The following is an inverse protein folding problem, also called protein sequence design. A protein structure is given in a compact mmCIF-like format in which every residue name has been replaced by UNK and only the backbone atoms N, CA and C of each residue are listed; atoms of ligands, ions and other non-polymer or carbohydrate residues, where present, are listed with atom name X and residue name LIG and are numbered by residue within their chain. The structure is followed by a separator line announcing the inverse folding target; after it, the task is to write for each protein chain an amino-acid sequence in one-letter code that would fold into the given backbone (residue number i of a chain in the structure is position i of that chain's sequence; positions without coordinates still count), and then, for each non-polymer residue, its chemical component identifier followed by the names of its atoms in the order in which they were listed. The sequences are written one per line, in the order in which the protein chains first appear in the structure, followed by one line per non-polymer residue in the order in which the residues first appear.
data_IF_164830778685
#
_entry.id   IF_164830778685
#
_cell.length_a   1.000
_cell.length_b   1.000
_cell.length_c   1.000
_cell.angle_alpha   90.00
_cell.angle_beta   90.00
_cell.angle_gamma   90.00
#
_symmetry.space_group_name_H-M   'P 1'
#
loop_
_entity.id
_entity.type
_entity.pdbx_description
1 polymer ?
#
# COMPACT_ATOMS: atom_id res chain seq x y z
N UNK A 1 -17.01 -14.56 -3.81
CA UNK A 1 -16.05 -13.79 -5.01
C UNK A 1 -14.94 -13.40 -4.96
N UNK A 2 -13.77 -12.92 -6.09
CA UNK A 2 -12.52 -13.17 -5.62
C UNK A 2 -11.65 -11.50 -5.51
N UNK A 3 -11.86 -10.78 -6.57
CA UNK A 3 -11.18 -9.61 -6.28
C UNK A 3 -11.82 -8.49 -4.99
N UNK A 4 -11.22 -7.87 -4.74
CA UNK A 4 -11.30 -6.61 -3.68
C UNK A 4 -11.06 -5.51 -3.92
N UNK A 5 -10.05 -4.69 -4.70
CA UNK A 5 -9.16 -3.57 -4.68
C UNK A 5 -9.00 -3.71 -5.83
N UNK A 6 -9.08 -2.55 -7.01
CA UNK A 6 -8.65 -2.42 -8.10
C UNK A 6 -7.34 -1.52 -8.19
N UNK A 7 -6.09 -2.27 -8.43
CA UNK A 7 -4.71 -1.25 -8.24
C UNK A 7 -4.05 -1.35 -9.78
N UNK A 8 -4.40 -1.86 -11.02
CA UNK A 8 -3.64 -1.52 -12.04
C UNK A 8 -3.40 -0.02 -12.60
N UNK A 9 -4.67 0.86 -12.29
CA UNK A 9 -4.36 1.80 -12.55
C UNK A 9 -3.43 2.54 -11.16
N UNK A 10 -1.92 2.87 -12.01
CA UNK A 10 -0.86 3.03 -10.73
C UNK A 10 -1.67 4.55 -10.30
N UNK A 11 -0.98 4.30 -8.77
CA UNK A 11 -1.62 5.89 -7.87
C UNK A 11 -2.81 5.96 -7.43
N UNK A 12 -3.79 4.97 -7.67
CA UNK A 12 -5.22 4.89 -7.56
C UNK A 12 -5.35 3.74 -6.06
N UNK A 13 -4.16 2.80 -6.14
CA UNK A 13 -3.96 1.85 -5.31
C UNK A 13 -3.56 2.54 -3.90
N UNK A 14 -2.53 3.41 -3.69
CA UNK A 14 -1.59 4.11 -2.59
C UNK A 14 -3.25 4.99 -1.83
N UNK A 15 -3.67 5.97 -2.97
CA UNK A 15 -4.28 7.13 -2.46
C UNK A 15 -5.44 6.40 -1.99
N UNK A 16 -5.99 4.78 -2.47
CA UNK A 16 -7.32 4.43 -1.80
C UNK A 16 -7.15 3.83 -0.46
N UNK A 17 -5.89 2.72 -0.59
CA UNK A 17 -5.26 2.55 0.70
C UNK A 17 -4.99 3.55 2.25
N UNK A 18 -4.76 4.74 2.03
CA UNK A 18 -4.76 5.32 3.19
C UNK A 18 -6.49 5.76 3.38
N UNK A 19 -7.21 5.86 2.49
CA UNK A 19 -8.77 6.44 2.93
C UNK A 19 -9.33 5.08 3.80
N UNK A 20 -8.67 3.79 2.68
CA UNK A 20 -9.41 2.65 3.45
C UNK A 20 -8.97 2.70 5.12
N UNK A 21 -7.75 3.14 5.31
CA UNK A 21 -7.07 2.95 6.42
C UNK A 21 -8.04 4.11 7.79
N UNK A 22 -8.36 5.31 7.09
CA UNK A 22 -8.96 5.98 7.78
C UNK A 22 -10.42 5.70 8.11
N UNK A 23 -10.94 5.16 7.10
CA UNK A 23 -12.75 4.40 6.84
C UNK A 23 -12.58 3.30 7.67
N UNK A 24 -11.79 2.57 8.06
CA UNK A 24 -11.44 1.53 9.28
C UNK A 24 -11.71 1.72 10.58
N UNK A 25 -10.42 3.05 10.47
CA UNK A 25 -11.02 4.14 12.07
C UNK A 25 -12.27 5.01 12.26
N UNK A 26 -12.99 5.10 11.31
CA UNK A 26 -14.15 5.66 11.47
C UNK A 26 -15.01 4.82 11.31
N UNK A 27 -15.20 3.36 11.16
CA UNK A 27 -15.96 2.93 12.00
C UNK A 27 -16.16 2.62 13.22
N UNK A 28 -14.79 1.92 13.73
CA UNK A 28 -14.43 2.14 14.68
C UNK A 28 -14.74 2.70 15.87
N UNK A 29 -14.22 3.95 15.66
CA UNK A 29 -14.88 5.31 16.49
C UNK A 29 -16.04 5.69 16.35
N UNK A 30 -16.98 5.20 15.39
CA UNK A 30 -18.16 5.99 15.25
C UNK A 30 -19.08 4.32 16.04
N UNK A 31 -18.57 3.63 16.35
CA UNK A 31 -18.84 1.97 17.01
C UNK A 31 -19.70 1.54 15.96
N UNK A 32 -19.71 1.51 15.15
CA UNK A 32 -20.11 0.51 13.72
C UNK A 32 -20.09 -1.03 13.87
N UNK A 33 -18.52 -0.72 13.65
CA UNK A 33 -17.58 -2.17 13.78
C UNK A 33 -16.33 -1.79 14.57
N UNK A 34 -15.99 -2.66 14.66
CA UNK A 34 -14.27 -3.15 15.59
C UNK A 34 -13.68 -3.46 14.51
N UNK A 35 -12.92 -2.76 13.92
CA UNK A 35 -12.30 -2.81 12.85
C UNK A 35 -10.25 -2.97 13.85
N UNK A 36 -9.96 -2.95 14.81
CA UNK A 36 -8.78 -2.86 15.71
C UNK A 36 -7.74 -3.54 15.15
N UNK A 37 -8.12 -5.01 14.96
CA UNK A 37 -7.35 -6.03 14.28
C UNK A 37 -7.08 -5.86 12.69
N UNK A 38 -7.65 -4.60 12.09
CA UNK A 38 -7.58 -5.00 10.70
C UNK A 38 -6.19 -4.34 10.17
N UNK A 39 -5.62 -4.78 9.08
CA UNK A 39 -4.45 -3.66 8.42
C UNK A 39 -4.61 -3.46 7.23
N UNK A 40 -4.52 -2.19 6.87
CA UNK A 40 -4.73 -2.28 5.17
C UNK A 40 -2.83 -2.13 5.03
N UNK A 41 -3.05 -3.05 3.43
CA UNK A 41 -1.65 -3.44 2.51
C UNK A 41 -1.75 -3.05 1.62
N UNK A 42 -1.05 -1.88 1.11
CA UNK A 42 -0.28 -1.56 -0.19
C UNK A 42 0.60 -1.53 -0.61
N UNK A 43 0.23 -2.88 -1.86
CA UNK A 43 1.72 -3.13 -2.38
C UNK A 43 1.84 -2.50 -4.32
N UNK A 44 2.91 -1.85 -3.84
CA UNK A 44 3.38 -0.32 -4.51
C UNK A 44 4.69 -0.67 -5.80
N UNK A 45 4.91 -0.29 -6.72
CA UNK A 45 6.11 -0.25 -7.39
C UNK A 45 7.17 0.89 -7.12
N UNK A 46 8.10 0.82 -6.78
CA UNK A 46 9.26 2.51 -7.03
C UNK A 46 8.64 2.92 -8.07
N UNK A 47 8.61 3.02 -9.43
CA UNK A 47 8.11 3.43 -10.22
C UNK A 47 7.02 4.27 -10.31
N UNK A 48 5.82 3.08 -9.96
CA UNK A 48 4.31 3.64 -9.59
C UNK A 48 4.09 5.04 -8.36
N UNK A 49 5.36 4.98 -7.74
CA UNK A 49 5.56 6.51 -6.78
C UNK A 49 5.83 7.61 -7.31
N UNK A 50 5.85 7.83 -9.13
CA UNK A 50 6.11 8.52 -10.14
C UNK A 50 4.68 9.40 -9.98
N UNK A 51 3.32 8.70 -10.11
CA UNK A 51 1.82 9.05 -10.07
C UNK A 51 1.95 10.11 -8.65
N UNK A 52 1.74 11.52 -9.08
CA UNK A 52 1.02 12.53 -8.20
C UNK A 52 0.19 11.76 -6.65
N UNK A 53 -0.84 10.94 -7.30
CA UNK A 53 -1.63 10.11 -6.28
C UNK A 53 -0.91 9.19 -5.32
N UNK A 54 -0.08 9.10 -5.78
CA UNK A 54 0.88 8.13 -5.03
C UNK A 54 1.82 8.17 -3.78
N UNK A 55 2.25 10.03 -3.86
CA UNK A 55 2.55 10.64 -2.91
C UNK A 55 2.13 11.74 -2.26
N UNK A 56 0.68 12.61 -2.84
CA UNK A 56 -0.04 13.61 -2.96
C UNK A 56 -0.80 13.47 -1.69
N UNK A 57 -0.90 11.99 -0.30
CA UNK A 57 -1.86 12.27 0.51
C UNK A 57 -1.09 11.74 1.24
N UNK A 58 0.46 11.43 1.90
CA UNK A 58 1.28 10.80 2.65
C UNK A 58 0.87 11.13 4.26
N UNK A 59 0.93 12.53 4.25
CA UNK A 59 0.58 13.49 5.50
C UNK A 59 -0.57 13.44 6.09
N UNK A 60 -1.92 12.88 5.32
CA UNK A 60 -2.84 13.03 6.20
C UNK A 60 -2.87 11.29 6.62
N UNK A 61 -2.25 10.51 6.75
CA UNK A 61 -1.94 9.23 6.97
C UNK A 61 -1.10 8.86 8.64
N UNK A 62 -0.34 9.70 8.16
CA UNK A 62 0.87 10.61 9.86
C UNK A 62 -0.33 11.70 10.74
N UNK A 63 -0.95 12.24 9.79
CA UNK A 63 -1.45 13.33 10.99
C UNK A 63 -2.98 13.12 11.49
N UNK A 64 -3.29 11.31 10.97
CA UNK A 64 -3.98 10.61 11.39
C UNK A 64 -3.74 9.40 12.14
N UNK A 65 -2.79 9.33 12.54
CA UNK A 65 -2.00 8.29 13.35
C UNK A 65 -2.39 6.89 12.60
N UNK A 66 -2.78 6.74 11.71
CA UNK A 66 -3.28 5.71 10.85
C UNK A 66 -1.88 4.70 10.73
N UNK A 67 -1.39 3.57 12.28
CA UNK A 67 -0.90 2.70 12.66
C UNK A 67 -1.39 1.64 11.85
N UNK A 68 -2.85 1.48 11.22
CA UNK A 68 -3.28 0.22 10.79
C UNK A 68 -2.32 0.28 8.96
N UNK A 69 -1.93 1.63 8.24
CA UNK A 69 -1.70 1.08 7.10
C UNK A 69 -0.07 1.17 6.95
N UNK A 70 -0.19 0.11 6.06
CA UNK A 70 1.55 -0.18 5.71
C UNK A 70 1.34 -0.52 3.93
N UNK A 71 3.10 0.34 3.49
CA UNK A 71 3.10 0.46 2.53
C UNK A 71 3.89 -0.47 2.19
N UNK A 72 4.54 -1.32 1.07
CA UNK A 72 5.65 -2.19 1.30
C UNK A 72 5.91 -1.57 -0.55
N UNK A 73 6.52 -0.86 -0.85
CA UNK A 73 7.19 -0.17 -2.30
C UNK A 73 8.40 -1.23 -2.91
N UNK A 74 8.26 -1.71 -3.67
CA UNK A 74 8.99 -2.71 -4.49
C UNK A 74 10.21 -1.71 -5.21
N UNK A 75 11.26 -1.95 -4.20
CA UNK A 75 12.40 -0.92 -4.77
C UNK A 75 13.40 -1.98 -6.10
N UNK A 76 12.89 -2.55 -7.06
CA UNK A 76 13.66 -3.33 -7.79
C UNK A 76 14.53 -1.99 -9.00
N UNK A 77 14.68 -0.80 -8.87
CA UNK A 77 15.08 0.50 -8.91
C UNK A 77 14.75 0.52 -10.64
N UNK A 78 13.67 -0.23 -11.35
CA UNK A 78 13.15 0.18 -12.67
C UNK A 78 11.94 0.26 -12.99
N UNK A 79 11.65 1.13 -13.87
CA UNK A 79 10.40 0.98 -14.23
C UNK A 79 10.77 0.09 -15.29
N UNK A 80 9.44 0.63 -16.27
CA UNK A 80 9.06 -0.40 -17.87
C UNK A 80 10.60 -0.10 -18.49
N UNK A 81 10.18 1.04 -19.29
CA UNK A 81 11.83 1.29 -19.93
C UNK A 81 13.28 1.75 -19.79
N UNK A 82 13.24 1.76 -18.08
CA UNK A 82 14.63 1.48 -17.67
C UNK A 82 14.45 2.06 -16.17
N UNK A 83 15.77 2.67 -15.40
CA UNK A 83 15.46 2.89 -14.13
C UNK A 83 15.01 4.16 -13.77
N UNK A 84 14.34 3.81 -12.40
CA UNK A 84 13.51 4.57 -11.82
C UNK A 84 14.29 6.19 -11.69
N UNK A 85 15.61 6.28 -11.06
CA UNK A 85 16.47 7.42 -10.89
C UNK A 85 17.81 6.89 -10.90
N UNK A 86 18.09 6.66 -12.46
CA UNK A 86 19.48 6.02 -12.44
C UNK A 86 20.59 7.02 -12.36
N UNK A 87 20.97 8.60 -12.37
CA UNK A 87 22.12 8.98 -11.69
C UNK A 87 21.94 9.78 -10.36
N UNK A 88 20.42 8.51 -9.83
CA UNK A 88 20.38 9.03 -7.79
C UNK A 88 20.15 7.79 -7.32
N UNK A 89 19.22 7.86 -6.20
CA UNK A 89 19.06 6.65 -5.71
C UNK A 89 17.28 6.75 -5.27
N UNK A 90 16.40 6.48 -6.20
CA UNK A 90 14.78 5.97 -5.74
C UNK A 90 14.77 5.71 -4.04
N UNK A 91 15.44 4.70 -3.67
CA UNK A 91 15.10 4.49 -2.53
C UNK A 91 15.38 5.70 -1.13
N UNK A 92 16.63 6.43 -1.57
CA UNK A 92 16.61 7.50 -0.63
C UNK A 92 15.80 8.32 -0.53
N UNK A 93 15.10 8.56 -1.79
CA UNK A 93 14.82 9.85 -2.36
C UNK A 93 12.71 9.51 -1.34
N UNK A 94 12.53 8.27 -1.48
CA UNK A 94 11.34 7.86 -0.91
C UNK A 94 11.62 7.91 0.95
N UNK A 95 12.40 7.26 0.80
CA UNK A 95 12.97 7.58 2.27
C UNK A 95 12.75 8.79 3.39
N UNK A 96 13.57 10.17 2.11
CA UNK A 96 13.23 11.20 2.72
C UNK A 96 11.90 11.79 2.37
N UNK A 97 11.21 11.61 1.34
CA UNK A 97 9.66 11.74 1.17
C UNK A 97 8.85 11.25 2.55
N UNK A 98 8.94 10.35 2.64
CA UNK A 98 7.81 9.31 3.68
C UNK A 98 8.23 10.06 5.36
N UNK A 99 9.71 9.77 5.14
CA UNK A 99 9.99 10.54 6.86
C UNK A 99 9.82 12.43 6.64
N UNK A 100 9.82 12.84 6.15
CA UNK A 100 9.09 13.98 5.91
C UNK A 100 7.66 14.48 5.99
N UNK A 101 6.95 13.25 5.28
CA UNK A 101 5.37 12.95 5.25
C UNK A 101 5.45 12.61 7.01
N UNK A 102 6.15 12.15 7.52
CA UNK A 102 5.65 11.53 9.20
C UNK A 102 5.61 10.20 9.69
N UNK A 103 5.58 9.48 8.57
CA UNK A 103 5.87 7.75 8.33
C UNK A 103 6.98 7.70 9.19
N UNK A 104 6.80 6.04 9.60
CA UNK A 104 8.08 5.35 10.10
C UNK A 104 8.20 4.51 8.50
N UNK A 105 9.86 4.31 8.37
CA UNK A 105 10.10 4.00 7.31
C UNK A 105 11.17 2.83 7.75
N UNK A 106 10.90 1.84 7.10
CA UNK A 106 11.83 0.37 7.40
C UNK A 106 11.97 0.15 5.81
N UNK A 107 13.74 0.17 5.91
CA UNK A 107 14.58 -0.15 4.95
C UNK A 107 15.05 -1.78 4.65
N UNK A 108 14.54 -2.32 3.94
CA UNK A 108 15.46 -3.72 3.44
C UNK A 108 16.21 -3.86 2.45
N UNK A 109 17.26 -3.33 2.91
CA UNK A 109 18.51 -3.00 1.71
C UNK A 109 19.01 -4.30 0.68
N UNK A 110 19.82 -5.10 2.65
CA UNK A 110 20.55 -6.35 2.40
C UNK A 110 20.02 -7.67 2.72
N UNK A 111 20.51 -9.08 1.87
CA UNK A 111 20.35 -9.72 2.35
C UNK A 111 21.77 -9.99 3.76
N UNK A 112 21.20 -11.40 4.57
CA UNK A 112 22.02 -11.96 5.72
C UNK A 112 23.66 -12.19 5.15
N UNK A 113 23.73 -12.11 4.12
CA UNK A 113 25.28 -12.49 3.57
C UNK A 113 25.88 -11.41 3.50
N UNK A 114 25.61 -10.33 3.48
CA UNK A 114 26.29 -8.83 4.34
C UNK A 114 26.45 -8.48 5.27
N UNK A 115 25.92 -9.66 6.62
CA UNK A 115 25.61 -8.87 7.64
C UNK A 115 27.25 -8.74 8.11
N UNK A 116 28.12 -10.10 7.90
CA UNK A 116 29.61 -10.74 8.24
C UNK A 116 29.79 -8.98 7.55
N UNK A 117 29.90 -8.71 6.74
CA UNK A 117 31.19 -7.83 5.99
C UNK A 117 31.01 -5.80 6.21
N UNK A 118 29.51 -6.05 6.54
CA UNK A 118 28.79 -4.91 7.35
C UNK A 118 29.18 -4.62 8.97
N UNK A 119 29.42 -5.75 9.83
CA UNK A 119 30.31 -6.02 11.39
C UNK A 119 31.38 -6.02 10.86
N UNK A 120 32.62 -6.22 10.01
CA UNK A 120 34.10 -6.04 9.81
C UNK A 120 33.87 -4.67 8.90
N UNK A 121 33.19 -4.19 8.66
CA UNK A 121 33.39 -2.07 8.32
C UNK A 121 33.40 -1.88 9.64
N UNK A 122 34.83 -1.70 9.84
CA UNK A 122 35.11 -0.67 11.16
C UNK A 122 35.47 0.63 10.51
N UNK A 123 35.47 1.10 9.53
CA UNK A 123 35.89 2.08 9.07
C UNK A 123 34.81 2.99 8.24
N UNK A 124 34.02 2.55 8.23
CA UNK A 124 32.40 3.08 7.43
C UNK A 124 32.87 3.06 5.48
N UNK A 125 33.83 2.46 5.23
CA UNK A 125 34.44 2.42 4.14
C UNK A 125 33.36 1.52 2.91
N UNK A 126 32.74 0.49 3.44
CA UNK A 126 31.61 -0.12 2.87
C UNK A 126 30.36 0.25 2.68
N UNK A 127 30.44 0.41 4.05
CA UNK A 127 28.66 1.86 3.83
C UNK A 127 28.65 2.99 3.52
N UNK A 128 30.15 3.68 2.87
CA UNK A 128 30.45 5.19 2.07
C UNK A 128 30.06 4.77 0.57
N UNK A 129 30.67 3.81 0.22
CA UNK A 129 30.49 3.20 -1.08
C UNK A 129 29.19 2.57 -1.33
N UNK A 130 28.70 2.10 -0.54
CA UNK A 130 26.86 1.40 -0.97
C UNK A 130 26.15 2.89 -0.82
N UNK A 131 26.15 4.11 -0.54
CA UNK A 131 25.66 4.85 -0.14
C UNK A 131 25.93 6.38 -1.22
N UNK A 132 27.01 5.54 -2.00
CA UNK A 132 27.64 6.94 -2.85
C UNK A 132 27.25 6.13 -4.34
N UNK A 133 27.16 5.00 -4.11
CA UNK A 133 26.94 3.93 -5.57
C UNK A 133 25.10 4.81 -6.01
N UNK A 134 25.04 4.92 -7.48
CA UNK A 134 23.67 5.44 -7.61
C UNK A 134 23.10 3.99 -7.80
N UNK A 135 21.74 4.65 -8.20
CA UNK A 135 20.60 2.94 -8.90
C UNK A 135 21.12 2.80 -10.22
N UNK A 136 21.85 3.34 -10.65
CA UNK A 136 22.60 2.86 -12.60
C UNK A 136 23.27 1.65 -12.31
N UNK A 137 24.44 2.03 -11.32
CA UNK A 137 25.74 1.78 -10.98
C UNK A 137 25.01 0.43 -10.65
N UNK A 138 24.26 -0.19 -9.59
CA UNK A 138 23.57 -1.02 -8.71
C UNK A 138 22.44 -1.61 -9.96
N UNK A 139 22.19 -1.28 -10.90
CA UNK A 139 21.32 -1.75 -12.21
C UNK A 139 22.94 -2.77 -13.08
N UNK A 140 24.07 -2.04 -13.23
CA UNK A 140 25.09 -2.54 -14.27
C UNK A 140 25.44 -3.90 -13.36
N UNK A 141 25.93 -3.54 -11.89
CA UNK A 141 26.53 -4.39 -11.00
C UNK A 141 25.70 -5.97 -11.10
N UNK A 142 23.90 -5.77 -11.39
CA UNK A 142 23.69 -7.19 -11.12
C UNK A 142 23.51 -7.75 -12.34
N UNK A 143 23.46 -7.00 -13.56
CA UNK A 143 23.63 -7.45 -15.21
C UNK A 143 25.04 -8.24 -15.55
N UNK A 144 26.12 -8.05 -14.73
CA UNK A 144 27.24 -8.21 -14.91
C UNK A 144 27.56 -9.76 -14.19
N UNK A 145 28.79 -9.89 -13.69
CA UNK A 145 29.62 -11.16 -13.06
C UNK A 145 30.09 -10.66 -11.47
N UNK A 146 30.13 -11.43 -10.66
CA UNK A 146 31.22 -11.42 -9.19
C UNK A 146 32.41 -10.56 -9.09
N UNK A 147 32.79 -11.09 -10.36
CA UNK A 147 34.30 -10.33 -10.52
C UNK A 147 34.23 -8.95 -10.96
N UNK A 148 33.28 -8.70 -11.79
CA UNK A 148 33.26 -7.25 -12.19
C UNK A 148 32.36 -6.38 -10.70
N UNK A 149 31.79 -7.26 -9.80
CA UNK A 149 31.49 -6.36 -8.62
C UNK A 149 32.74 -6.42 -7.73
N UNK A 150 33.75 -7.48 -7.63
CA UNK A 150 34.55 -7.07 -6.97
C UNK A 150 35.93 -5.85 -7.76
N UNK A 151 35.85 -5.72 -8.83
CA UNK A 151 36.24 -4.97 -9.49
C UNK A 151 35.89 -3.44 -8.95
N UNK A 152 34.91 -3.40 -9.65
CA UNK A 152 34.26 -1.41 -9.50
C UNK A 152 32.50 -1.43 -8.82
N UNK A 153 32.96 -2.26 -7.70
CA UNK A 153 32.14 -1.61 -6.41
C UNK A 153 32.75 -1.97 -5.41
N UNK A 154 33.38 -3.05 -5.09
CA UNK A 154 34.72 -3.10 -3.72
C UNK A 154 35.94 -2.63 -3.95
N UNK A 155 36.18 -2.73 -5.70
CA UNK A 155 37.88 -1.88 -5.96
C UNK A 155 37.21 -0.28 -6.10
N UNK A 156 36.37 -0.17 -5.57
CA UNK A 156 36.00 1.47 -5.67
C UNK A 156 37.53 2.61 -4.51
N UNK A 157 37.41 1.73 -3.28
CA UNK A 157 38.27 1.70 -2.02
C UNK A 157 38.87 0.72 -1.87
N UNK A 158 40.54 0.94 -1.21
CA UNK A 158 41.07 0.20 -1.05
C UNK A 158 40.84 -1.12 0.02
N UNK A 159 40.18 -0.66 1.15
CA UNK A 159 39.77 -1.35 2.09
C UNK A 159 38.17 -2.29 1.78
N UNK A 160 37.18 -1.59 1.45
CA UNK A 160 36.12 -2.41 0.76
C UNK A 160 36.80 -3.93 0.05
N UNK A 161 37.37 -3.42 -1.27
CA UNK A 161 38.32 -4.77 -1.85
C UNK A 161 38.92 -5.92 -0.95
N UNK A 162 39.93 -5.00 -0.17
CA UNK A 162 40.65 -6.13 1.32
C UNK A 162 39.54 -6.85 2.17
N UNK A 163 38.21 -6.13 2.44
CA UNK A 163 37.23 -7.35 2.68
C UNK A 163 36.43 -8.03 1.97
N UNK A 164 36.33 -8.47 0.92
CA UNK A 164 36.04 -9.47 0.24
C UNK A 164 37.42 -10.16 -0.49
N UNK A 165 39.07 -9.58 -0.06
CA UNK A 165 40.03 -10.41 -0.96
C UNK A 165 39.79 -12.26 -0.60
N UNK A 166 38.81 -12.50 0.30
CA UNK A 166 39.02 -13.88 0.60
C UNK A 166 37.69 -14.33 -0.01
N UNK A 167 36.91 -13.67 -0.13
CA UNK A 167 35.99 -14.51 -1.04
C UNK A 167 35.87 -14.35 -2.69
N UNK A 168 35.27 -15.73 -2.63
CA UNK A 168 35.24 -16.43 -4.54
C UNK A 168 34.28 -15.35 -5.40
N UNK A 169 34.79 -14.74 -6.55
CA UNK A 169 33.67 -14.21 -7.12
C UNK A 169 32.57 -14.62 -7.06
N UNK A 170 32.23 -16.17 -6.96
CA UNK A 170 30.57 -16.64 -6.84
C UNK A 170 30.29 -16.21 -5.18
N UNK A 171 30.87 -16.42 -4.67
CA UNK A 171 30.27 -16.04 -3.11
C UNK A 171 30.15 -14.25 -3.08
N UNK A 172 30.75 -13.77 -4.08
CA UNK A 172 30.39 -12.03 -4.22
C UNK A 172 29.10 -11.98 -5.15
N UNK A 173 28.85 -12.90 -6.12
CA UNK A 173 27.65 -12.82 -7.00
C UNK A 173 26.45 -13.12 -5.88
N UNK A 174 26.73 -14.07 -5.02
CA UNK A 174 25.27 -14.77 -4.03
C UNK A 174 25.01 -13.38 -2.88
N UNK A 175 25.55 -12.57 -2.86
CA UNK A 175 25.65 -11.39 -1.98
C UNK A 175 23.72 -10.68 -2.26
N UNK A 176 22.90 -11.12 -1.70
CA UNK A 176 21.65 -10.93 -2.16
C UNK A 176 21.31 -9.38 -1.55
N UNK A 177 20.70 -8.47 -2.37
CA UNK A 177 19.36 -7.55 -1.86
C UNK A 177 18.30 -8.20 -1.11
N UNK A 178 18.50 -7.19 0.20
CA UNK A 178 17.41 -7.69 0.90
C UNK A 178 15.43 -8.03 1.00
N UNK A 179 15.37 -7.34 0.22
CA UNK A 179 13.97 -7.98 -0.68
C UNK A 179 13.92 -9.68 -0.62
N UNK A 180 14.76 -10.09 -0.89
CA UNK A 180 14.76 -11.92 -1.70
C UNK A 180 15.81 -12.08 -0.28
N UNK A 181 15.46 -11.64 1.00
CA UNK A 181 15.74 -12.84 2.19
C UNK A 181 14.65 -12.78 2.87
N UNK A 182 13.82 -14.33 2.89
CA UNK A 182 12.74 -14.26 4.11
C UNK A 182 12.79 -13.52 4.88
N UNK A 183 14.22 -13.47 6.16
CA UNK A 183 13.90 -13.12 7.39
C UNK A 183 14.52 -11.54 7.57
N UNK A 184 14.90 -11.09 6.60
CA UNK A 184 15.08 -9.51 6.05
C UNK A 184 13.44 -8.95 6.43
N UNK A 185 13.16 -9.75 5.01
CA UNK A 185 11.32 -9.31 4.93
C UNK A 185 10.54 -9.57 6.59
N UNK A 186 10.99 -11.02 6.97
CA UNK A 186 9.78 -11.26 8.35
C UNK A 186 10.29 -10.16 8.98
N UNK A 187 11.11 -9.75 9.29
CA UNK A 187 11.50 -8.85 9.96
C UNK A 187 11.20 -7.39 10.16
N UNK A 188 10.62 -7.13 8.56
CA UNK A 188 10.32 -6.05 8.46
C UNK A 188 8.25 -5.78 8.74
N UNK A 189 7.98 -6.99 8.33
CA UNK A 189 6.40 -6.78 8.83
C UNK A 189 6.72 -6.95 10.44
N UNK A 190 7.12 -7.94 10.56
CA UNK A 190 6.96 -7.79 12.29
C UNK A 190 6.73 -6.60 12.39
N UNK A 191 8.41 -5.94 12.30
CA UNK A 191 8.39 -4.91 13.22
C UNK A 191 7.02 -3.61 12.43
N UNK A 192 6.71 -3.56 11.18
CA UNK A 192 5.51 -2.58 10.87
C UNK A 192 4.53 -3.05 11.47
N UNK A 193 4.12 -4.49 12.01
CA UNK A 193 2.78 -4.71 12.37
C UNK A 193 2.42 -4.47 14.11
N UNK A 194 3.84 -4.22 14.83
CA UNK A 194 3.92 -3.99 15.84
C UNK A 194 4.39 -2.24 16.18
N UNK A 195 4.91 -2.02 15.34
CA UNK A 195 4.83 -0.24 15.29
C UNK A 195 3.48 0.15 15.61
N UNK A 196 3.38 1.21 16.54
CA UNK A 196 1.96 2.40 16.72
C UNK A 196 2.32 3.68 16.47
N UNK A 197 1.22 4.17 16.44
CA UNK A 197 0.98 6.14 16.14
C UNK A 197 0.92 6.50 15.01
N UNK A 198 2.01 6.03 13.88
CA UNK A 198 2.28 6.44 12.28
C UNK A 198 1.89 5.16 11.73
N UNK A 199 1.88 5.51 10.37
CA UNK A 199 1.42 4.42 9.42
C UNK A 199 3.03 4.26 8.87
N UNK A 200 3.31 2.89 8.54
CA UNK A 200 4.50 2.09 8.27
C UNK A 200 4.95 2.29 6.85
N UNK A 201 6.20 2.35 5.93
CA UNK A 201 6.16 1.99 4.61
C UNK A 201 7.61 1.11 4.70
N UNK A 202 7.45 0.28 4.13
CA UNK A 202 9.10 -0.87 3.87
C UNK A 202 9.12 -0.68 2.58
N UNK A 203 10.06 -0.29 2.31
CA UNK A 203 11.22 -0.27 0.96
C UNK A 203 11.89 -1.36 0.80
N UNK A 204 11.27 -2.21 -0.01
CA UNK A 204 12.39 -3.64 -0.13
C UNK A 204 13.35 -3.26 -1.34
N UNK A 205 14.26 -3.31 -1.33
CA UNK A 205 15.24 -3.37 -2.50
C UNK A 205 15.30 -5.27 -2.93
N UNK A 206 14.48 -5.05 -4.24
CA UNK A 206 14.80 -6.19 -5.08
C UNK A 206 15.47 -5.79 -6.22
N UNK A 207 15.31 -7.10 -7.00
CA UNK A 207 15.81 -7.53 -8.37
C UNK A 207 14.41 -7.75 -9.44
N UNK A 208 14.37 -7.02 -10.40
CA UNK A 208 13.79 -7.21 -11.78
C UNK A 208 14.03 -8.25 -12.64
N UNK A 209 12.89 -9.27 -11.91
CA UNK A 209 13.08 -11.08 -13.18
C UNK A 209 13.96 -11.59 -12.29
N UNK A 210 14.08 -11.69 -10.58
CA UNK A 210 15.09 -12.78 -9.69
C UNK A 210 14.48 -13.76 -10.63
N UNK A 211 15.39 -14.79 -10.38
CA UNK A 211 15.17 -16.13 -10.67
C UNK A 211 14.84 -16.89 -12.20
N UNK A 212 14.71 -15.87 -13.11
CA UNK A 212 14.38 -15.73 -14.45
C UNK A 212 15.48 -16.37 -15.60
N UNK A 213 16.64 -15.58 -15.09
CA UNK A 213 17.71 -16.49 -15.64
C UNK A 213 18.68 -15.02 -16.41
N UNK A 214 19.57 -15.39 -17.15
CA UNK A 214 20.62 -13.96 -17.11
C UNK A 214 19.74 -13.00 -18.54
N UNK A 215 18.50 -13.57 -19.41
CA UNK A 215 18.10 -12.79 -19.96
C UNK A 215 17.27 -12.23 -19.27
N UNK A 216 16.63 -12.27 -18.24
CA UNK A 216 15.52 -11.22 -17.93
C UNK A 216 16.03 -10.20 -16.40
N UNK A 217 16.88 -11.50 -15.57
CA UNK A 217 17.21 -10.99 -14.05
C UNK A 217 18.22 -9.86 -14.79
N UNK A 218 17.16 -8.29 -13.57
CA UNK A 218 18.25 -7.30 -13.84
C UNK A 218 18.15 -6.53 -15.23
N UNK A 219 17.69 -6.73 -16.59
CA UNK A 219 17.69 -6.41 -17.61
C UNK A 219 16.87 -5.48 -17.89
N UNK A 220 16.48 -4.45 -18.47
CA UNK A 220 15.64 -3.53 -19.30
C UNK A 220 15.16 -4.39 -20.37
N UNK A 221 14.67 -5.67 -20.45
CA UNK A 221 14.06 -6.10 -21.45
C UNK A 221 12.51 -5.85 -21.62
N UNK A 222 12.73 -5.34 -23.18
CA UNK A 222 11.76 -4.71 -23.40
C UNK A 222 9.89 -5.31 -23.20
N UNK A 223 9.04 -4.74 -22.83
CA UNK A 223 7.77 -4.99 -22.20
C UNK A 223 7.08 -6.12 -23.45
N UNK A 224 7.82 -5.70 -24.66
CA UNK A 224 7.74 -7.17 -25.65
C UNK A 224 7.81 -8.69 -25.51
N UNK A 225 9.07 -9.17 -24.58
CA UNK A 225 9.45 -9.68 -24.27
C UNK A 225 8.41 -10.88 -23.10
N UNK A 226 7.33 -10.96 -23.90
CA UNK A 226 6.50 -11.46 -22.43
C UNK A 226 6.34 -13.20 -22.82
N UNK A 227 7.41 -13.82 -23.32
CA UNK A 227 7.72 -15.23 -23.51
C UNK A 227 8.93 -15.36 -23.26
N UNK A 228 9.13 -16.61 -22.37
CA UNK A 228 10.39 -17.48 -22.19
C UNK A 228 10.48 -18.09 -23.37
N UNK A 229 12.00 -18.25 -23.46
CA UNK A 229 12.48 -19.20 -24.46
C UNK A 229 12.62 -20.87 -23.87
N UNK A 230 12.14 -21.66 -25.09
CA UNK A 230 12.05 -22.86 -24.30
C UNK A 230 13.42 -23.21 -23.50
N UNK A 231 14.18 -22.70 -23.35
CA UNK A 231 15.84 -23.09 -22.59
C UNK A 231 15.40 -22.61 -21.21
N UNK A 232 14.85 -20.85 -21.33
CA UNK A 232 14.60 -19.74 -19.91
C UNK A 232 13.84 -20.89 -18.96
N UNK A 233 12.63 -21.24 -20.09
CA UNK A 233 11.65 -22.17 -18.99
C UNK A 233 12.11 -23.71 -18.70
N UNK A 234 13.16 -24.25 -19.24
CA UNK A 234 13.91 -25.46 -18.79
C UNK A 234 14.59 -24.73 -16.98
N UNK A 235 14.95 -23.91 -17.47
CA UNK A 235 15.99 -23.44 -16.22
C UNK A 235 15.37 -22.90 -15.20
N UNK A 236 14.36 -22.31 -15.54
CA UNK A 236 13.44 -21.79 -14.53
C UNK A 236 12.63 -22.71 -13.62
N UNK A 237 12.35 -23.87 -14.39
CA UNK A 237 11.57 -25.26 -13.72
C UNK A 237 12.91 -25.74 -13.25
N UNK A 238 14.00 -25.82 -12.86
CA UNK A 238 15.28 -26.62 -12.61
C UNK A 238 15.77 -25.69 -11.37
N UNK A 239 15.45 -24.24 -11.51
CA UNK A 239 15.92 -23.33 -10.57
C UNK A 239 15.04 -23.50 -9.06
N UNK A 240 13.70 -23.54 -9.49
CA UNK A 240 12.21 -24.13 -8.85
C UNK A 240 12.32 -25.27 -8.64
N UNK A 241 13.00 -26.12 -8.66
CA UNK A 241 13.12 -27.77 -8.80
C UNK A 241 11.89 -28.23 -8.62
N UNK A 242 10.74 -27.83 -10.15
CA UNK A 242 9.98 -28.38 -10.28
C UNK A 242 9.66 -29.60 -11.42
N UNK A 243 9.62 -31.02 -10.79
CA UNK A 243 9.90 -32.20 -11.46
C UNK A 243 8.73 -32.14 -12.56
N UNK A 244 8.82 -31.32 -13.25
CA UNK A 244 8.42 -31.38 -15.10
C UNK A 244 9.30 -31.79 -15.85
N UNK A 245 9.36 -33.04 -16.90
CA UNK A 245 10.20 -33.12 -17.61
C UNK A 245 10.47 -32.31 -18.96
N UNK A 246 11.50 -32.53 -19.53
CA UNK A 246 12.01 -31.92 -20.34
C UNK A 246 11.21 -32.21 -21.65
N UNK A 247 10.68 -33.87 -21.58
CA UNK A 247 9.38 -33.88 -23.03
C UNK A 247 8.23 -33.46 -22.97
N UNK A 248 7.55 -33.10 -21.40
CA UNK A 248 6.13 -32.27 -21.14
C UNK A 248 6.61 -30.71 -21.71
N UNK A 249 7.47 -29.87 -21.33
CA UNK A 249 8.28 -28.62 -21.82
C UNK A 249 7.86 -28.44 -23.28
N UNK A 250 8.41 -29.73 -23.72
CA UNK A 250 9.06 -29.67 -25.13
C UNK A 250 7.34 -29.43 -26.27
N UNK A 251 6.35 -30.34 -25.73
CA UNK A 251 5.34 -30.96 -26.11
C UNK A 251 4.41 -29.24 -26.56
N UNK A 252 4.61 -28.39 -25.72
CA UNK A 252 3.80 -27.18 -26.14
C UNK A 252 4.44 -25.75 -25.19
N UNK A 253 5.20 -25.39 -25.63
CA UNK A 253 5.83 -24.20 -24.90
C UNK A 253 4.55 -23.06 -24.77
N UNK A 254 3.74 -22.96 -25.39
CA UNK A 254 2.81 -21.88 -25.03
C UNK A 254 1.76 -22.49 -24.40
N UNK A 255 1.87 -23.84 -23.67
CA UNK A 255 1.25 -23.80 -22.67
C UNK A 255 1.58 -25.41 -21.77
N UNK A 256 2.92 -24.51 -21.36
CA UNK A 256 3.63 -25.43 -20.07
C UNK A 256 2.43 -26.13 -18.96
N UNK A 257 2.61 -27.43 -18.79
CA UNK A 257 2.06 -27.56 -17.40
C UNK A 257 1.73 -27.34 -16.02
N UNK A 258 0.99 -27.18 -15.79
CA UNK A 258 0.75 -26.61 -14.33
C UNK A 258 1.04 -28.04 -13.33
N UNK A 259 1.89 -27.37 -12.50
CA UNK A 259 2.49 -28.02 -11.20
C UNK A 259 1.85 -28.34 -10.17
N UNK A 260 1.38 -28.87 -9.63
CA UNK A 260 0.48 -29.52 -8.14
C UNK A 260 1.06 -30.63 -7.43
N UNK A 261 2.01 -30.64 -6.36
CA UNK A 261 2.43 -31.67 -5.69
C UNK A 261 1.31 -32.63 -5.59
N UNK A 262 0.43 -32.31 -4.82
CA UNK A 262 -0.58 -32.97 -4.61
C UNK A 262 -1.38 -32.24 -3.09
N UNK A 263 -2.88 -32.74 -2.86
CA UNK A 263 -2.98 -32.40 -1.58
C UNK A 263 -2.22 -32.84 -0.65
N UNK A 264 -1.41 -33.85 -0.43
CA UNK A 264 -1.21 -34.14 0.82
C UNK A 264 1.20 -34.20 0.58
N UNK A 265 0.69 -33.11 -0.32
CA UNK A 265 2.04 -32.81 0.03
C UNK A 265 2.53 -32.07 1.21
N UNK A 266 3.97 -31.94 2.08
CA UNK A 266 4.05 -31.11 3.45
C UNK A 266 4.17 -30.02 2.78
N UNK A 267 4.65 -29.27 1.51
CA UNK A 267 4.55 -28.13 1.82
C UNK A 267 2.99 -27.19 1.56
N UNK A 268 2.11 -28.16 1.05
CA UNK A 268 0.21 -27.78 0.97
C UNK A 268 -0.19 -27.92 2.03
N UNK A 269 0.26 -29.13 3.15
CA UNK A 269 -0.56 -28.82 4.16
C UNK A 269 0.38 -27.51 5.15
N UNK A 270 1.57 -27.36 5.06
CA UNK A 270 1.90 -26.32 5.50
C UNK A 270 1.13 -25.02 5.27
N UNK A 271 1.28 -24.81 4.09
CA UNK A 271 0.95 -23.80 3.11
C UNK A 271 -0.74 -23.59 3.85
N UNK A 272 -1.64 -24.79 4.18
CA UNK A 272 -2.76 -24.75 4.35
C UNK A 272 -3.06 -24.50 6.14
N UNK A 273 -2.26 -24.90 6.73
CA UNK A 273 -2.51 -24.93 8.23
C UNK A 273 -2.29 -23.20 8.41
N UNK A 274 -0.91 -22.74 7.81
CA UNK A 274 -0.69 -21.01 8.00
C UNK A 274 -1.64 -20.52 7.56
N UNK A 275 -2.20 -20.58 6.07
CA UNK A 275 -3.58 -19.84 6.12
C UNK A 275 -4.87 -20.53 7.32
N UNK A 276 -4.87 -21.13 7.51
CA UNK A 276 -5.82 -21.54 8.69
C UNK A 276 -5.74 -20.88 10.15
N UNK A 277 -4.68 -20.52 10.53
CA UNK A 277 -4.15 -20.01 11.63
C UNK A 277 -4.34 -18.50 10.99
N UNK A 278 -4.25 -18.16 10.01
CA UNK A 278 -4.89 -16.73 9.57
C UNK A 278 -5.90 -16.21 9.30
N UNK A 279 -6.94 -17.15 9.29
CA UNK A 279 -8.62 -17.00 9.62
C UNK A 279 -8.92 -17.17 7.94
N UNK A 280 -8.13 -17.49 7.28
CA UNK A 280 -9.07 -18.50 5.85
C UNK A 280 -7.53 -18.21 4.61
N UNK A 281 -8.12 -18.12 3.09
CA UNK A 281 -7.88 -17.40 2.56
C UNK A 281 -8.18 -16.16 1.64
N UNK A 282 -7.44 -15.49 1.29
CA UNK A 282 -7.60 -14.28 0.69
C UNK A 282 -6.19 -14.11 -0.56
N UNK A 283 -7.06 -13.41 -1.24
CA UNK A 283 -7.97 -12.34 -1.51
C UNK A 283 -9.85 -12.88 -1.22
N UNK A 284 -10.80 -12.19 -0.81
CA UNK A 284 -11.72 -12.92 -0.82
C UNK A 284 -13.15 -11.48 -0.64
N UNK A 285 -13.58 -11.43 -1.93
CA UNK A 285 -14.60 -10.73 -2.41
C UNK A 285 -15.75 -11.17 -1.50
N UNK A 286 -16.84 -10.82 -0.16
CA UNK A 286 -17.99 -11.40 0.46
C UNK A 286 -18.87 -10.30 -0.31
N UNK A 287 -20.01 -10.78 -0.24
CA UNK A 287 -21.07 -10.30 -1.12
C UNK A 287 -22.77 -10.52 0.47
N UNK A 288 -22.36 -10.82 1.35
CA UNK A 288 -23.25 -10.98 2.65
C UNK A 288 -22.72 -9.69 3.34
N UNK A 289 -23.87 -8.72 3.74
CA UNK A 289 -23.16 -7.61 4.44
C UNK A 289 -24.97 -7.79 5.54
N UNK A 290 -24.47 -6.47 6.40
CA UNK A 290 -25.89 -6.37 7.51
C UNK A 290 -26.95 -5.47 6.88
N UNK A 291 -28.22 -6.38 6.46
CA UNK A 291 -29.59 -6.02 6.21
C UNK A 291 -29.92 -4.06 6.77
N UNK A 292 -30.23 -3.29 6.11
CA UNK A 292 -30.57 -1.67 6.39
C UNK A 292 -31.94 -2.03 6.56
N UNK A 293 -32.20 -1.08 7.66
CA UNK A 293 -34.13 -0.43 7.52
C UNK A 293 -33.64 0.61 6.43
N UNK A 294 -34.54 0.68 5.86
CA UNK A 294 -34.81 2.10 5.32
C UNK A 294 -35.67 3.06 6.09
N UNK A 295 -35.41 4.16 6.31
CA UNK A 295 -36.67 5.49 6.93
C UNK A 295 -38.62 5.67 6.65
N UNK A 296 -38.92 4.88 7.36
CA UNK A 296 -40.49 5.79 7.13
C UNK A 296 -40.91 6.88 5.84
N UNK A 297 -42.29 6.38 5.32
CA UNK A 297 -42.39 7.73 4.50
C UNK A 297 -42.30 8.88 5.27
N UNK A 298 -42.74 8.78 6.94
CA UNK A 298 -42.77 10.36 7.32
C UNK A 298 -41.09 11.38 7.25
N UNK A 299 -39.86 10.31 7.33
CA UNK A 299 -38.45 10.00 7.06
C UNK A 299 -38.39 11.90 6.24
N UNK A 300 -39.68 11.35 4.71
CA UNK A 300 -39.73 12.32 3.53
C UNK A 300 -40.90 12.93 3.33
N UNK A 301 -41.54 13.17 4.08
CA UNK A 301 -42.84 14.37 4.55
C UNK A 301 -42.44 15.61 4.03
N UNK A 302 -41.67 15.99 4.39
CA UNK A 302 -40.79 17.34 4.21
C UNK A 302 -40.59 18.03 2.84
N UNK A 303 -39.65 16.67 2.38
CA UNK A 303 -39.40 16.88 1.07
C UNK A 303 -39.95 16.60 -0.08
N UNK A 304 -41.34 15.11 0.44
CA UNK A 304 -42.17 15.15 -0.44
C UNK A 304 -43.34 16.39 -0.78
N UNK A 305 -43.60 17.13 0.15
CA UNK A 305 -44.64 18.30 0.19
C UNK A 305 -43.66 19.65 -0.62
N UNK A 306 -42.20 19.51 -1.09
CA UNK A 306 -41.66 20.69 -1.75
C UNK A 306 -41.86 21.76 -1.21
N UNK A 307 -40.91 22.91 -1.81
CA UNK A 307 -40.95 24.47 -1.40
C UNK A 307 -42.08 25.14 -1.05
N UNK A 308 -43.12 24.87 -1.69
CA UNK A 308 -44.34 25.90 -1.71
C UNK A 308 -43.99 27.06 -2.57
N UNK A 309 -44.52 27.96 -2.00
CA UNK A 309 -45.02 29.44 -2.39
C UNK A 309 -43.33 29.80 -2.31
N UNK A 310 -41.79 29.51 -2.15
CA UNK A 310 -40.59 29.84 -1.98
C UNK A 310 -40.02 28.77 -2.51
N UNK A 311 -39.08 29.79 -3.44
CA UNK A 311 -38.18 29.05 -4.51
C UNK A 311 -36.95 28.45 -3.80
N UNK A 312 -36.68 27.59 -3.64
CA UNK A 312 -35.22 26.68 -3.65
C UNK A 312 -34.53 25.99 -4.53
N UNK A 313 -33.03 26.27 -4.46
CA UNK A 313 -32.41 25.05 -5.02
C UNK A 313 -32.37 23.77 -4.78
N UNK A 314 -31.91 23.16 -5.80
CA UNK A 314 -31.94 21.89 -5.62
C UNK A 314 -31.53 21.64 -4.28
N UNK A 315 -29.88 21.53 -4.20
CA UNK A 315 -29.26 21.85 -3.35
C UNK A 315 -29.58 21.84 -2.33
N UNK A 316 -30.34 22.87 -1.66
CA UNK A 316 -31.39 23.22 -0.52
C UNK A 316 -32.14 21.90 -0.27
N UNK A 317 -32.79 21.63 -1.25
CA UNK A 317 -34.12 20.92 -0.79
C UNK A 317 -33.32 18.95 -0.42
N UNK A 318 -32.04 18.72 -1.14
CA UNK A 318 -30.98 17.92 -0.87
C UNK A 318 -30.87 17.68 0.64
N UNK A 319 -30.08 18.99 1.39
CA UNK A 319 -29.31 18.89 2.30
C UNK A 319 -31.03 18.86 3.81
N UNK A 320 -31.84 19.49 3.37
CA UNK A 320 -33.05 19.03 4.47
C UNK A 320 -33.60 17.96 4.15
N UNK A 321 -33.32 17.49 2.77
CA UNK A 321 -33.94 16.05 3.36
C UNK A 321 -32.22 15.06 4.06
N UNK A 322 -31.29 15.32 3.62
CA UNK A 322 -30.43 14.66 4.26
C UNK A 322 -30.11 14.67 5.33
N UNK A 323 -30.65 16.06 6.15
CA UNK A 323 -30.75 16.41 7.45
C UNK A 323 -31.80 15.18 8.17
N UNK A 324 -32.90 15.06 7.58
CA UNK A 324 -34.16 14.13 8.09
C UNK A 324 -33.90 12.95 8.17
N UNK A 325 -32.77 12.26 6.96
CA UNK A 325 -32.89 11.21 6.71
C UNK A 325 -31.40 10.38 7.92
N UNK A 326 -30.28 11.48 8.04
CA UNK A 326 -29.49 11.80 9.37
C UNK A 326 -30.02 11.50 10.78
N UNK A 327 -31.27 12.40 11.14
CA UNK A 327 -32.00 12.11 12.59
C UNK A 327 -32.61 10.72 12.87
N UNK A 328 -32.87 9.88 11.53
CA UNK A 328 -33.64 8.74 11.86
C UNK A 328 -32.13 7.65 12.58
N UNK A 329 -32.85 7.06 13.68
CA UNK A 329 -32.31 6.10 14.83
C UNK A 329 -31.63 5.03 13.75
N UNK A 330 -31.97 4.53 13.24
CA UNK A 330 -31.48 3.07 12.51
C UNK A 330 -30.66 2.98 11.06
N UNK A 331 -31.26 4.16 10.59
CA UNK A 331 -30.41 4.67 9.43
C UNK A 331 -29.19 5.83 9.17
N UNK A 332 -29.79 6.70 10.14
CA UNK A 332 -29.13 7.61 10.06
C UNK A 332 -27.68 7.69 10.51
N UNK A 333 -27.36 6.99 11.25
CA UNK A 333 -25.83 5.82 11.33
C UNK A 333 -25.07 5.92 9.88
N UNK A 334 -25.73 5.58 9.71
CA UNK A 334 -24.67 4.53 7.96
C UNK A 334 -24.49 5.71 6.89
N UNK A 335 -25.27 6.86 6.87
CA UNK A 335 -25.13 8.16 6.06
C UNK A 335 -23.63 8.52 6.25
N UNK A 336 -22.37 8.60 5.62
CA UNK A 336 -21.39 9.17 5.56
C UNK A 336 -21.09 10.29 4.54
N UNK A 337 -21.74 11.73 5.10
CA UNK A 337 -21.21 12.68 3.74
C UNK A 337 -20.26 12.95 3.52
N UNK A 338 -19.77 13.44 2.80
CA UNK A 338 -17.85 14.17 2.53
C UNK A 338 -17.93 15.01 1.80
N UNK A 339 -17.06 16.03 2.48
CA UNK A 339 -17.49 17.43 2.01
C UNK A 339 -15.90 17.51 1.34
N UNK A 340 -15.67 18.10 0.03
CA UNK A 340 -14.03 18.49 -0.06
C UNK A 340 -14.01 19.74 -0.02
N UNK A 341 -13.80 20.55 1.45
CA UNK A 341 -13.92 22.07 1.79
C UNK A 341 -14.86 22.40 1.69
N UNK A 342 -15.60 23.07 0.51
CA UNK A 342 -16.88 23.95 0.67
C UNK A 342 -17.90 23.57 0.92
N UNK A 343 -18.16 23.66 2.10
CA UNK A 343 -19.64 22.99 3.36
C UNK A 343 -20.83 24.02 3.01
N UNK A 344 -20.32 25.38 3.78
CA UNK A 344 -21.50 26.83 3.33
C UNK A 344 -21.69 26.56 2.09
N UNK A 345 -21.16 26.54 0.83
CA UNK A 345 -21.10 26.53 -0.22
C UNK A 345 -22.76 26.07 -0.44
N UNK A 346 -22.70 24.55 -0.10
CA UNK A 346 -24.11 23.50 -0.04
C UNK A 346 -24.94 23.98 1.14
N UNK A 347 -24.67 24.59 1.95
CA UNK A 347 -25.45 24.77 3.37
C UNK A 347 -25.36 23.48 3.88
N UNK A 348 -24.27 22.53 4.13
CA UNK A 348 -23.69 21.64 4.78
C UNK A 348 -23.34 21.87 6.27
N UNK A 349 -22.69 22.98 6.28
CA UNK A 349 -22.26 23.62 7.83
C UNK A 349 -23.36 23.94 8.59
N UNK A 350 -24.72 23.78 8.38
CA UNK A 350 -25.74 23.24 9.00
C UNK A 350 -25.72 21.42 10.13
N UNK A 351 -24.86 21.00 9.57
CA UNK A 351 -24.41 20.24 10.20
C UNK A 351 -23.31 19.95 11.17
N UNK A 352 -22.56 20.41 11.09
CA UNK A 352 -21.37 20.79 12.11
C UNK A 352 -21.68 20.74 13.55
N UNK A 353 -22.22 21.66 14.06
CA UNK A 353 -22.73 21.51 15.47
C UNK A 353 -23.45 19.97 16.27
N UNK A 354 -24.44 19.11 15.37
CA UNK A 354 -24.99 18.51 15.44
C UNK A 354 -24.33 17.09 15.17
N UNK A 355 -23.87 16.70 13.85
CA UNK A 355 -23.21 15.04 13.31
C UNK A 355 -21.32 15.85 13.48
N UNK A 356 -20.94 16.46 13.66
CA UNK A 356 -19.10 16.98 13.85
C UNK A 356 -18.67 16.89 12.64
N UNK A 357 -17.36 17.19 12.29
CA UNK A 357 -16.60 16.56 11.63
C UNK A 357 -15.74 15.38 12.18
N UNK A 358 -15.45 14.52 11.62
CA UNK A 358 -14.84 13.41 11.72
C UNK A 358 -13.28 14.20 12.17
N UNK A 359 -12.50 13.84 13.37
CA UNK A 359 -11.27 14.02 13.35
C UNK A 359 -10.54 12.97 14.80
N UNK A 360 -10.01 12.42 14.63
CA UNK A 360 -9.86 11.10 15.63
C UNK A 360 -9.03 11.70 17.26
N UNK A 361 -8.47 13.01 16.79
CA UNK A 361 -7.91 13.73 17.48
C UNK A 361 -8.80 14.10 18.48
N UNK A 362 -10.23 14.58 17.73
CA UNK A 362 -10.90 15.56 18.51
C UNK A 362 -10.50 17.11 18.04
N UNK A 363 -11.32 18.11 18.55
CA UNK A 363 -11.27 19.78 18.42
C UNK A 363 -10.38 19.90 19.62
N UNK A 364 -9.16 20.02 19.36
CA UNK A 364 -7.55 20.60 20.51
C UNK A 364 -6.78 21.94 20.46
N UNK A 365 -8.60 22.51 19.79
CA UNK A 365 -8.13 24.08 19.53
C UNK A 365 -9.39 25.33 20.02
N UNK A 366 -9.01 25.99 20.14
CA UNK A 366 -9.96 27.22 20.80
C UNK A 366 -10.60 28.15 19.39
N UNK A 367 -11.75 27.40 18.78
CA UNK A 367 -12.29 27.95 17.15
C UNK A 367 -12.66 29.25 17.46
N UNK A 368 -11.90 30.10 16.41
CA UNK A 368 -12.83 31.42 16.26
C UNK A 368 -14.19 31.70 15.85
N UNK A 369 -14.93 30.42 15.45
CA UNK A 369 -16.49 30.50 15.01
C UNK A 369 -17.33 30.15 16.30
N UNK A 370 -16.66 29.06 17.69
CA UNK A 370 -17.07 28.84 18.35
C UNK A 370 -18.70 29.69 19.29
N UNK A 371 -18.70 31.01 18.63
CA UNK A 371 -20.03 31.79 19.46
C UNK A 371 -21.41 31.68 18.27
N UNK A 372 -21.04 31.22 17.39
CA UNK A 372 -21.92 31.02 16.26
C UNK A 372 -22.53 29.75 15.98
N UNK A 373 -24.02 29.81 15.99
CA UNK A 373 -24.81 28.90 16.12
C UNK A 373 -24.55 27.60 14.79
N UNK A 374 -23.60 27.82 13.78
CA UNK A 374 -23.35 26.57 12.74
C UNK A 374 -21.52 26.64 12.96
N UNK A 375 -21.54 26.62 14.24
CA UNK A 375 -20.09 26.57 14.75
C UNK A 375 -19.28 25.55 14.20
N UNK A 376 -17.89 25.61 13.45
CA UNK A 376 -16.99 24.33 13.03
C UNK A 376 -16.57 23.19 14.58
N UNK A 377 -16.92 22.36 14.25
CA UNK A 377 -16.89 21.39 15.22
C UNK A 377 -16.09 19.83 14.59
N UNK A 378 -15.22 19.59 15.32
CA UNK A 378 -14.45 17.84 15.45
C UNK A 378 -14.80 17.47 16.65
N UNK A 379 -14.81 16.21 16.36
CA UNK A 379 -15.03 14.95 17.25
C UNK A 379 -14.54 13.92 16.51
N UNK A 380 -14.04 12.77 17.54
CA UNK A 380 -13.15 11.40 17.07
C UNK A 380 -14.70 10.38 16.49
N UNK A 381 -15.89 10.46 17.19
CA UNK A 381 -17.12 10.33 16.70
C UNK A 381 -17.68 11.01 15.78
N UNK A 382 -17.17 12.06 14.96
CA UNK A 382 -18.02 13.11 14.19
C UNK A 382 -18.54 12.03 12.94
N UNK A 383 -19.07 12.67 12.09
CA UNK A 383 -20.32 11.60 11.00
C UNK A 383 -19.55 11.96 9.94
N UNK A 384 -19.48 13.66 9.59
CA UNK A 384 -18.97 14.45 8.85
C UNK A 384 -17.28 14.15 8.16
N UNK A 385 -17.30 13.51 6.75
CA UNK A 385 -15.65 13.62 6.37
C UNK A 385 -15.29 14.42 5.70
N UNK A 386 -14.27 14.85 5.90
CA UNK A 386 -13.95 16.51 5.32
C UNK A 386 -12.26 16.54 5.34
N UNK A 387 -11.89 16.07 3.59
CA UNK A 387 -11.08 15.49 2.94
C UNK A 387 -9.74 17.23 2.89
N UNK A 388 -11.04 18.42 3.13
CA UNK A 388 -10.23 19.96 2.93
C UNK A 388 -10.19 20.00 1.62
N UNK A 389 -9.29 20.74 0.81
CA UNK A 389 -9.29 21.14 -0.53
C UNK A 389 -8.62 19.79 -1.56
N UNK A 390 -9.39 18.77 -1.26
CA UNK A 390 -8.24 17.51 -2.27
C UNK A 390 -9.21 16.61 -3.02
N UNK A 391 -10.24 16.62 -3.79
CA UNK A 391 -11.47 16.11 -4.66
C UNK A 391 -11.04 14.77 -4.63
N UNK A 392 -9.96 13.88 -4.97
CA UNK A 392 -8.78 13.27 -5.07
C UNK A 392 -9.53 11.78 -3.94
N UNK A 393 -8.88 12.90 -2.71
CA UNK A 393 -8.73 12.22 -1.71
C UNK A 393 -10.39 12.28 -0.82
N UNK A 394 -11.44 13.09 -1.82
CA UNK A 394 -12.84 12.63 -1.28
C UNK A 394 -13.74 11.94 -1.69
N UNK A 395 -13.14 11.59 -3.05
CA UNK A 395 -13.31 10.01 -4.18
C UNK A 395 -12.66 8.93 -3.53
N UNK A 396 -12.15 9.05 -3.14
CA UNK A 396 -11.11 7.96 -2.07
C UNK A 396 -11.53 7.63 -1.44
N UNK A 397 -11.96 8.25 -0.19
CA UNK A 397 -13.03 7.97 0.84
C UNK A 397 -14.40 7.52 0.43
N UNK A 398 -14.52 8.21 -0.60
CA UNK A 398 -16.40 8.47 -1.15
C UNK A 398 -16.14 6.38 -1.78
N UNK A 399 -14.89 5.77 -2.19
CA UNK A 399 -14.90 4.62 -2.79
C UNK A 399 -14.74 3.56 -1.19
N UNK A 400 -13.97 4.38 -0.19
CA UNK A 400 -13.79 3.43 0.83
C UNK A 400 -15.29 3.36 1.38
N UNK A 401 -16.25 4.30 1.49
CA UNK A 401 -17.56 4.08 2.04
C UNK A 401 -18.25 3.56 1.53
N UNK A 402 -18.52 3.89 0.14
CA UNK A 402 -19.50 2.94 -0.73
C UNK A 402 -19.25 1.26 -0.71
N UNK A 403 -18.33 1.46 -0.61
CA UNK A 403 -17.73 -0.34 -0.59
C UNK A 403 -17.27 -1.39 0.57
N UNK A 404 -17.68 -0.55 1.45
CA UNK A 404 -17.80 -0.95 2.74
C UNK A 404 -19.09 -1.94 3.44
N UNK A 405 -20.14 -2.17 2.69
CA UNK A 405 -21.35 -3.06 2.60
C UNK A 405 -20.21 -4.45 2.30
N UNK A 406 -19.29 -4.53 1.25
CA UNK A 406 -18.85 -5.66 1.07
C UNK A 406 -17.06 -6.28 1.77
N UNK A 407 -16.47 -5.07 2.22
CA UNK A 407 -14.93 -5.06 2.71
C UNK A 407 -15.43 -5.49 4.47
N UNK A 408 -16.32 -4.97 5.01
CA UNK A 408 -16.79 -4.56 5.98
C UNK A 408 -18.32 -5.50 6.60
N UNK A 409 -18.90 -5.56 5.63
CA UNK A 409 -20.57 -6.37 6.07
C UNK A 409 -21.34 -4.91 6.71
N UNK A 410 -20.73 -3.69 6.87
CA UNK A 410 -21.35 -2.59 7.11
C UNK A 410 -21.65 -1.89 5.84
N UNK A 411 -23.02 -1.15 5.45
CA UNK A 411 -23.03 -0.75 5.07
C UNK A 411 -23.10 0.68 5.21
N UNK A 412 -22.78 1.41 4.30
CA UNK A 412 -22.43 3.14 4.43
C UNK A 412 -23.17 3.85 3.61
#
# INVERSE_FOLDING_TARGET
QFWEFPTVSMGIGPMNAIYQAQSNRYLHNRGLKDTSDQQVWAFLGDGEMDEPESRGLLQLAANENLDNLNFVINCNLQRLDGPVRGNGKIMQELEAFFRGAGWNVIKVVWGREWDELLAKDTDGSLVKIMNETPDGDYQTYKAESGGFVREHFFGKDPATKDLVADLSDDQIWNLKRGGHDYRKVYAAYKAATEFKGKPTVILAKTVKGYGLGPHFEGRNATHQMKKLTLDDLKKFRDHLRIPITDDQLDKDLYQPPYYHPGPDAPEIKYMMERRAALGGSVPERRSKHQAITLPDAKSYEVAKRGSGKQQAATTMAFVRLLKDLMRDKEFGKHIAPIIPDEARTFGMDAFFPTAKIYNPKGQNYLSVDRDLVLAYKESPAGQLIHPGINEAGAVAAFTAAGTAYATHGVPL
#
